data_IF_203712973427
#
_entry.id   IF_203712973427
#
_cell.length_a   1.000
_cell.length_b   1.000
_cell.length_c   1.000
_cell.angle_alpha   90.00
_cell.angle_beta   90.00
_cell.angle_gamma   90.00
#
_symmetry.space_group_name_H-M   'P 1'
#
loop_
_entity.id
_entity.type
_entity.pdbx_description
1 polymer ?
#
# COMPACT_ATOMS: atom_id res chain seq x y z
N UNK A 1 0.32 6.96 23.10
CA UNK A 1 0.27 7.95 22.41
C UNK A 1 -1.06 9.19 22.40
N UNK A 2 -2.55 8.14 23.00
CA UNK A 2 -3.11 8.77 22.99
C UNK A 2 -3.53 10.19 24.18
N UNK A 3 -2.35 10.19 24.83
CA UNK A 3 -2.15 11.11 25.93
C UNK A 3 -1.56 12.32 25.58
N UNK A 4 -1.28 12.79 24.53
CA UNK A 4 -0.20 13.94 24.23
C UNK A 4 -0.73 15.04 23.29
N UNK A 5 -2.20 15.14 23.45
CA UNK A 5 -2.65 16.15 22.93
C UNK A 5 -1.76 16.60 21.29
N UNK A 6 -1.63 15.99 20.70
CA UNK A 6 -1.52 16.16 19.10
C UNK A 6 -2.94 15.71 18.72
N UNK A 7 -3.26 16.50 17.59
CA UNK A 7 -4.44 16.51 17.69
C UNK A 7 -4.70 15.11 16.34
N UNK A 8 -5.81 14.71 16.79
CA UNK A 8 -5.87 13.59 16.13
C UNK A 8 -5.62 13.04 14.91
N UNK A 9 -6.12 14.20 13.91
CA UNK A 9 -5.82 14.19 12.70
C UNK A 9 -4.47 14.18 12.38
N UNK A 10 -3.31 14.44 13.07
CA UNK A 10 -2.22 14.04 12.94
C UNK A 10 -1.61 12.92 13.13
N UNK A 11 -2.01 12.32 14.02
CA UNK A 11 -2.33 11.01 14.33
C UNK A 11 -2.52 9.86 13.46
N UNK A 12 -3.54 10.46 13.47
CA UNK A 12 -4.17 9.76 11.84
C UNK A 12 -3.26 9.35 10.55
N UNK A 13 -2.74 10.94 10.13
CA UNK A 13 -2.14 10.99 9.15
C UNK A 13 -0.33 10.40 8.84
N UNK A 14 -0.06 10.60 10.28
CA UNK A 14 1.69 9.84 10.21
C UNK A 14 1.58 8.22 10.71
N UNK A 15 0.41 7.87 10.69
CA UNK A 15 -0.14 6.81 10.92
C UNK A 15 -0.36 6.04 9.42
N UNK A 16 -0.88 6.65 8.71
CA UNK A 16 -1.44 6.49 7.22
C UNK A 16 -0.58 6.59 6.22
N UNK A 17 0.95 7.27 6.84
CA UNK A 17 2.08 7.08 5.79
C UNK A 17 2.71 6.49 5.77
N UNK A 18 2.86 5.64 7.62
CA UNK A 18 4.30 4.81 7.79
C UNK A 18 3.15 3.24 7.20
N UNK A 19 1.49 3.24 7.80
CA UNK A 19 1.30 2.46 6.75
C UNK A 19 1.89 2.03 5.63
N UNK A 20 1.16 3.06 4.77
CA UNK A 20 1.57 3.22 3.17
C UNK A 20 3.00 2.76 2.83
N UNK A 21 4.18 3.03 3.22
CA UNK A 21 5.40 2.97 3.31
C UNK A 21 5.46 1.44 3.75
N UNK A 22 5.26 1.05 4.67
CA UNK A 22 4.98 -0.50 5.30
C UNK A 22 4.93 -1.48 4.40
N UNK A 23 3.44 -1.13 3.87
CA UNK A 23 2.69 -1.60 2.73
C UNK A 23 3.82 -1.53 1.27
N UNK A 24 4.18 -0.70 1.02
CA UNK A 24 5.15 -0.49 -0.23
C UNK A 24 6.26 -1.42 0.25
N UNK A 25 7.02 -0.96 1.21
CA UNK A 25 8.35 -2.15 1.59
C UNK A 25 8.39 -3.58 1.59
N UNK A 26 7.18 -3.98 2.16
CA UNK A 26 6.46 -5.50 2.43
C UNK A 26 6.39 -5.84 0.53
N UNK A 27 5.01 -5.21 -0.07
CA UNK A 27 5.16 -5.89 -1.44
C UNK A 27 6.35 -5.50 -2.27
N UNK A 28 7.48 -4.79 -2.41
CA UNK A 28 9.19 -4.36 -2.80
C UNK A 28 9.26 -5.62 -2.64
N UNK A 29 9.71 -6.15 -1.12
CA UNK A 29 10.69 -7.59 -0.87
C UNK A 29 9.99 -8.23 -1.59
N UNK A 30 8.98 -8.50 -1.59
CA UNK A 30 7.97 -9.39 -2.08
C UNK A 30 8.43 -9.98 -4.19
N UNK A 31 8.22 -8.66 -4.58
CA UNK A 31 8.43 -8.20 -6.29
C UNK A 31 9.85 -9.37 -6.29
N UNK A 32 10.88 -8.41 -5.79
CA UNK A 32 11.89 -9.32 -5.58
C UNK A 32 12.44 -10.58 -5.11
N UNK A 33 11.52 -11.47 -4.14
CA UNK A 33 11.49 -12.54 -4.45
C UNK A 33 11.06 -12.93 -5.49
N UNK A 34 10.06 -12.55 -6.03
CA UNK A 34 9.38 -13.26 -7.79
C UNK A 34 10.81 -13.27 -8.56
N UNK A 35 11.33 -12.04 -8.79
CA UNK A 35 12.54 -11.52 -9.68
C UNK A 35 13.83 -12.91 -9.31
N UNK A 36 13.75 -13.47 -7.90
CA UNK A 36 14.69 -13.97 -7.91
C UNK A 36 14.39 -15.52 -8.47
N UNK A 37 12.91 -15.81 -8.40
CA UNK A 37 12.33 -17.10 -8.54
C UNK A 37 12.17 -17.27 -9.82
N UNK A 38 12.24 -16.05 -10.68
CA UNK A 38 12.09 -16.06 -12.16
C UNK A 38 13.43 -16.51 -12.88
N UNK A 39 14.43 -15.61 -12.44
CA UNK A 39 15.89 -16.23 -12.45
C UNK A 39 16.27 -17.39 -12.44
N UNK A 40 16.09 -17.79 -11.23
CA UNK A 40 16.49 -19.33 -10.81
C UNK A 40 15.63 -19.91 -10.94
N UNK A 41 14.47 -19.82 -11.02
CA UNK A 41 12.81 -21.17 -11.35
C UNK A 41 13.20 -21.80 -12.54
N UNK A 42 12.63 -23.66 -12.78
CA UNK A 42 12.05 -23.95 -13.82
C UNK A 42 10.69 -24.14 -13.74
N UNK A 43 10.62 -23.38 -15.26
CA UNK A 43 9.46 -24.10 -16.28
C UNK A 43 8.28 -23.68 -15.15
N UNK A 44 7.51 -24.36 -13.51
CA UNK A 44 6.19 -24.26 -12.99
C UNK A 44 7.07 -22.91 -11.79
N UNK A 45 7.98 -22.81 -11.92
CA UNK A 45 8.55 -21.82 -10.79
C UNK A 45 8.32 -20.25 -11.41
N UNK A 46 8.75 -20.48 -12.80
CA UNK A 46 8.62 -18.81 -13.84
C UNK A 46 7.18 -18.55 -13.96
N UNK A 47 6.21 -19.61 -13.96
CA UNK A 47 4.83 -19.14 -13.96
C UNK A 47 4.50 -18.35 -12.78
N UNK A 48 4.47 -19.25 -12.00
CA UNK A 48 4.51 -18.51 -10.45
C UNK A 48 5.23 -17.27 -10.05
N UNK A 49 6.30 -16.90 -10.39
CA UNK A 49 7.02 -15.39 -10.19
C UNK A 49 5.71 -14.89 -11.11
N UNK A 50 5.52 -14.80 -12.43
CA UNK A 50 4.61 -14.34 -13.11
C UNK A 50 3.57 -13.58 -12.35
N UNK A 51 2.57 -14.60 -11.88
CA UNK A 51 1.43 -14.51 -11.43
C UNK A 51 1.35 -13.76 -10.09
N UNK A 52 2.21 -13.89 -9.44
CA UNK A 52 2.63 -13.54 -8.23
C UNK A 52 2.91 -11.76 -8.12
N UNK A 53 4.10 -11.68 -9.21
CA UNK A 53 3.99 -10.15 -9.58
C UNK A 53 2.81 -9.37 -10.03
N UNK A 54 1.88 -10.31 -10.99
CA UNK A 54 0.89 -9.16 -11.41
C UNK A 54 -0.13 -9.09 -10.45
N UNK A 55 -0.13 -10.07 -9.54
CA UNK A 55 -1.09 -9.85 -8.01
C UNK A 55 -0.69 -8.98 -7.08
N UNK A 56 0.83 -9.03 -7.20
CA UNK A 56 1.16 -7.88 -6.06
C UNK A 56 1.06 -6.27 -6.75
N UNK A 57 1.07 -6.13 -8.18
CA UNK A 57 0.69 -4.92 -9.06
C UNK A 57 -0.96 -4.52 -8.60
N UNK A 58 -1.88 -5.82 -8.74
CA UNK A 58 -3.17 -5.55 -8.81
C UNK A 58 -3.53 -5.18 -7.69
N UNK A 59 -2.84 -6.05 -6.08
CA UNK A 59 -3.32 -4.89 -4.85
C UNK A 59 -2.32 -4.02 -4.79
N UNK A 60 -1.74 -3.46 -4.62
CA UNK A 60 -0.83 -2.36 -4.82
C UNK A 60 -1.47 -0.94 -5.38
N UNK A 61 -2.50 -1.31 -6.93
CA UNK A 61 -3.50 -0.35 -7.40
C UNK A 61 -4.78 0.03 -6.28
N UNK A 62 -4.99 -1.56 -6.03
CA UNK A 62 -6.32 -1.46 -5.45
C UNK A 62 -6.17 -0.98 -4.05
N UNK A 63 -5.01 -1.41 -3.04
CA UNK A 63 -4.76 -0.54 -2.02
C UNK A 63 -4.84 0.89 -2.11
N UNK A 64 -3.91 1.68 -2.98
CA UNK A 64 -3.69 3.06 -3.16
C UNK A 64 -5.64 3.69 -3.47
N UNK A 65 -6.07 3.30 -4.55
CA UNK A 65 -7.55 3.50 -4.54
C UNK A 65 -8.50 3.47 -3.55
N UNK A 66 -8.26 1.75 -2.84
CA UNK A 66 -9.24 1.78 -1.87
C UNK A 66 -8.80 2.88 -0.43
N UNK A 67 -7.27 3.35 -0.24
CA UNK A 67 -7.50 4.12 0.36
C UNK A 67 -8.33 5.43 0.40
N UNK A 68 -7.54 5.90 -1.07
CA UNK A 68 -8.38 7.55 -1.22
C UNK A 68 -9.71 7.10 -1.37
N UNK A 69 -10.60 5.71 -1.37
CA UNK A 69 -12.33 5.89 -1.38
C UNK A 69 -12.18 6.02 0.27
N UNK A 70 -11.80 5.35 0.95
CA UNK A 70 -11.48 5.29 2.79
C UNK A 70 -11.52 6.40 3.04
N UNK A 71 -10.77 7.20 2.69
CA UNK A 71 -10.63 8.33 3.18
C UNK A 71 -11.88 9.31 3.29
N UNK A 72 -12.20 9.21 1.76
CA UNK A 72 -12.89 10.13 0.94
C UNK A 72 -14.34 9.71 1.71
N UNK A 73 -14.80 8.00 2.07
CA UNK A 73 -15.95 8.05 2.51
C UNK A 73 -15.92 8.52 4.23
N UNK A 74 -15.19 8.13 5.05
CA UNK A 74 -14.67 8.80 6.46
C UNK A 74 -14.83 10.08 6.46
N UNK A 75 -13.95 10.89 5.39
CA UNK A 75 -13.78 12.32 5.54
C UNK A 75 -15.00 12.86 4.78
N UNK A 76 -15.86 12.25 4.33
CA UNK A 76 -16.70 12.78 3.03
C UNK A 76 -18.44 13.73 4.13
N UNK A 77 -17.97 13.07 5.01
CA UNK A 77 -19.31 14.63 5.63
C UNK A 77 -18.27 16.15 5.66
N UNK A 78 -17.20 16.17 5.33
CA UNK A 78 -17.08 17.86 5.29
C UNK A 78 -16.03 17.94 4.39
N UNK A 79 -16.44 18.96 2.97
CA UNK A 79 -15.38 18.94 2.10
C UNK A 79 -13.89 19.11 2.11
N UNK A 80 -13.12 18.13 1.96
CA UNK A 80 -11.82 18.30 2.19
C UNK A 80 -11.18 18.70 0.47
N UNK A 81 -11.78 19.81 0.41
CA UNK A 81 -10.62 20.03 -0.92
C UNK A 81 -9.27 20.18 -0.66
N UNK A 82 -8.45 19.97 -1.42
CA UNK A 82 -6.86 20.20 -1.79
C UNK A 82 -5.99 19.14 -0.80
N UNK A 83 -5.49 17.98 -0.89
CA UNK A 83 -4.20 17.87 -1.00
C UNK A 83 -3.74 17.07 -2.35
N UNK A 84 -3.41 18.59 -3.22
CA UNK A 84 -2.45 17.96 -4.32
C UNK A 84 -1.05 18.70 -3.27
N UNK A 85 -0.03 17.51 -3.68
CA UNK A 85 1.24 17.30 -3.01
C UNK A 85 2.31 18.72 -4.23
#
# INVERSE_FOLDING_TARGET
>A
ELKAGMSVQRAIHEGFNRAFTAIIDANLTSLLVGGILFAMGTGPVKGFAVTMSLGIFTSMFTAIMVTRAMVNLTCGGRDIKKLWV
#
